data_IF_428772572649
#
_entry.id   IF_428772572649
#
_cell.length_a   1.000
_cell.length_b   1.000
_cell.length_c   1.000
_cell.angle_alpha   90.00
_cell.angle_beta   90.00
_cell.angle_gamma   90.00
#
_symmetry.space_group_name_H-M   'P 1'
#
loop_
_entity.id
_entity.type
_entity.pdbx_description
1 polymer ?
#
# COMPACT_ATOMS: atom_id res chain seq x y z
N UNK A 1 6.29 11.09 -6.18
CA UNK A 1 6.91 9.45 -6.76
C UNK A 1 8.55 9.12 -6.27
N UNK A 2 8.29 8.28 -5.85
CA UNK A 2 9.97 7.39 -5.72
C UNK A 2 10.47 6.79 -6.82
N UNK A 3 11.68 6.99 -7.03
CA UNK A 3 12.49 6.51 -8.55
C UNK A 3 13.82 6.09 -7.76
N UNK A 4 14.08 4.32 -8.18
CA UNK A 4 14.98 3.92 -7.06
C UNK A 4 16.62 4.28 -8.16
N UNK A 5 17.52 5.03 -7.81
CA UNK A 5 18.64 5.29 -8.55
C UNK A 5 19.71 4.83 -7.66
N UNK A 6 20.54 3.63 -7.77
CA UNK A 6 21.14 2.72 -7.03
C UNK A 6 21.14 2.55 -6.02
N UNK A 7 21.24 3.28 -4.83
CA UNK A 7 21.10 2.94 -3.22
C UNK A 7 20.36 3.88 -2.88
N UNK A 8 19.81 5.11 -3.49
CA UNK A 8 18.46 6.45 -3.05
C UNK A 8 17.80 6.03 -3.88
N UNK A 9 16.43 7.08 -3.45
CA UNK A 9 15.39 7.40 -3.64
C UNK A 9 15.07 8.91 -4.64
N UNK A 10 15.17 9.20 -5.70
CA UNK A 10 14.85 10.29 -5.98
C UNK A 10 13.39 10.39 -6.18
N UNK A 11 12.91 11.55 -4.69
CA UNK A 11 11.61 11.88 -4.65
C UNK A 11 11.51 13.06 -5.38
N UNK A 12 10.69 13.24 -5.78
CA UNK A 12 9.37 14.04 -6.89
C UNK A 12 8.20 14.27 -6.05
N UNK A 13 7.75 15.43 -5.59
CA UNK A 13 6.30 15.86 -5.15
C UNK A 13 6.25 17.03 -5.97
N UNK A 14 4.81 17.60 -6.22
CA UNK A 14 4.42 18.61 -6.85
C UNK A 14 3.02 19.30 -6.17
N UNK A 15 2.96 20.23 -6.26
CA UNK A 15 2.44 20.73 -5.18
C UNK A 15 2.03 21.67 -5.33
N UNK A 16 0.46 22.47 -5.41
CA UNK A 16 -0.01 23.58 -6.42
C UNK A 16 0.07 24.65 -4.84
N UNK A 17 0.49 23.89 -3.92
CA UNK A 17 0.44 25.26 -2.91
C UNK A 17 1.93 25.42 -2.87
N UNK A 18 1.86 27.23 -2.29
CA UNK A 18 2.75 28.00 -2.14
C UNK A 18 3.71 27.72 -1.18
N UNK A 19 2.97 26.98 0.06
CA UNK A 19 4.36 26.79 1.25
C UNK A 19 4.80 25.60 0.74
N UNK A 20 4.27 24.62 0.06
CA UNK A 20 5.18 23.23 -0.25
C UNK A 20 5.70 23.03 -1.38
N UNK A 21 5.79 24.00 -2.18
CA UNK A 21 6.28 24.08 -3.97
C UNK A 21 6.79 22.67 -3.87
N UNK A 22 7.17 22.84 -5.55
CA UNK A 22 7.90 21.70 -5.83
C UNK A 22 9.22 20.79 -5.29
N UNK A 23 9.44 19.70 -4.70
CA UNK A 23 10.14 18.74 -4.08
C UNK A 23 11.15 17.92 -5.02
N UNK A 24 12.40 18.38 -5.12
CA UNK A 24 13.29 17.30 -5.89
C UNK A 24 14.10 17.01 -4.69
N UNK A 25 14.48 15.57 -4.32
CA UNK A 25 15.33 15.13 -2.69
C UNK A 25 15.58 13.89 -3.34
N UNK A 26 16.43 13.59 -2.65
CA UNK A 26 17.26 12.06 -2.41
C UNK A 26 16.99 11.79 -1.03
N UNK A 27 16.29 10.57 -1.62
CA UNK A 27 16.17 9.21 0.11
C UNK A 27 17.21 8.46 0.45
N UNK A 28 16.99 7.73 1.03
CA UNK A 28 17.85 6.94 1.66
C UNK A 28 16.88 5.60 0.95
N UNK A 29 17.50 4.75 0.15
CA UNK A 29 16.52 3.46 -0.12
C UNK A 29 16.61 2.27 1.08
N UNK A 30 15.31 2.41 1.29
CA UNK A 30 15.15 1.37 1.88
C UNK A 30 13.33 1.17 1.76
N UNK A 31 13.30 0.05 2.61
CA UNK A 31 11.18 -0.47 2.19
C UNK A 31 10.44 0.41 1.73
N UNK A 32 10.11 1.00 0.99
CA UNK A 32 8.60 1.49 0.69
C UNK A 32 7.08 0.77 1.15
N UNK A 33 6.62 1.65 2.13
CA UNK A 33 5.19 0.73 2.48
C UNK A 33 4.10 0.18 1.47
N UNK A 34 4.13 1.69 -0.09
CA UNK A 34 3.68 0.74 -0.94
C UNK A 34 4.25 -0.62 -1.72
N UNK A 35 5.23 -0.48 -1.01
CA UNK A 35 5.92 -1.67 -1.94
C UNK A 35 5.72 -2.99 -1.37
N UNK A 36 5.11 -3.00 0.08
CA UNK A 36 4.35 -4.51 0.40
C UNK A 36 3.45 -5.23 0.32
N UNK A 37 3.03 -4.42 -0.57
CA UNK A 37 1.54 -4.76 -1.38
C UNK A 37 1.72 -6.03 -2.11
N UNK A 38 3.07 -5.51 -3.04
CA UNK A 38 3.27 -6.29 -4.44
C UNK A 38 4.37 -7.41 -4.01
N UNK A 39 4.92 -6.92 -3.18
CA UNK A 39 6.06 -7.89 -2.09
C UNK A 39 5.71 -9.14 -1.57
N UNK A 40 4.35 -8.59 -1.42
CA UNK A 40 3.24 -9.16 -0.40
C UNK A 40 2.83 -10.54 -1.22
N UNK A 41 2.14 -10.25 -2.43
CA UNK A 41 2.02 -10.98 -3.49
C UNK A 41 2.51 -11.91 -4.44
N UNK A 42 3.89 -11.43 -4.06
CA UNK A 42 5.16 -12.74 -4.84
C UNK A 42 5.57 -13.48 -3.79
N UNK A 43 5.95 -13.08 -2.54
CA UNK A 43 6.71 -13.66 -1.61
C UNK A 43 6.13 -13.30 -0.59
N UNK A 44 5.36 -13.66 0.43
CA UNK A 44 5.07 -12.98 1.55
C UNK A 44 6.01 -13.53 2.79
N UNK A 45 6.81 -14.30 2.38
CA UNK A 45 8.25 -15.39 3.47
C UNK A 45 9.09 -14.39 3.77
N UNK A 46 9.29 -13.27 2.72
CA UNK A 46 10.44 -12.35 3.22
C UNK A 46 10.44 -11.52 4.17
N UNK A 47 8.87 -11.63 4.45
CA UNK A 47 8.62 -11.19 6.01
C UNK A 47 8.58 -11.74 7.11
N UNK A 48 9.28 -11.54 7.70
CA UNK A 48 9.39 -12.59 8.99
C UNK A 48 8.76 -12.24 10.54
N UNK A 49 8.06 -12.79 10.96
CA UNK A 49 7.42 -12.62 12.17
C UNK A 49 8.39 -11.82 13.04
N UNK A 50 7.46 -10.95 13.86
CA UNK A 50 7.93 -9.72 14.82
C UNK A 50 9.53 -9.16 14.19
N UNK A 51 9.97 -9.06 12.47
CA UNK A 51 10.84 -8.11 12.23
C UNK A 51 10.56 -6.91 12.23
N UNK A 52 11.73 -5.86 12.70
CA UNK A 52 11.61 -4.29 12.87
C UNK A 52 12.65 -4.39 11.41
N UNK A 53 12.20 -3.29 10.65
CA UNK A 53 12.42 -2.97 9.23
C UNK A 53 12.41 -1.27 9.35
N UNK A 54 13.52 -0.62 8.76
CA UNK A 54 13.06 0.83 8.26
C UNK A 54 12.14 0.67 6.82
N UNK A 55 10.96 1.42 6.90
CA UNK A 55 9.94 2.05 5.89
C UNK A 55 9.89 3.45 5.80
N UNK A 56 9.96 3.75 4.55
CA UNK A 56 9.05 4.83 4.47
C UNK A 56 7.80 4.41 4.16
N UNK A 57 6.92 5.60 4.77
CA UNK A 57 5.28 5.67 5.17
C UNK A 57 5.08 5.87 3.53
N UNK A 58 3.45 5.28 3.92
CA UNK A 58 3.01 5.80 2.39
C UNK A 58 2.96 6.93 1.78
N UNK A 59 3.09 6.64 0.47
CA UNK A 59 3.11 8.76 0.17
C UNK A 59 1.81 8.84 -0.15
N UNK A 60 0.75 8.55 0.24
CA UNK A 60 -0.89 9.15 0.33
C UNK A 60 -0.55 10.03 2.02
N UNK A 61 -0.09 9.13 3.08
CA UNK A 61 0.03 8.93 4.41
C UNK A 61 0.70 10.93 3.93
N UNK A 62 2.19 10.58 4.04
CA UNK A 62 2.96 11.66 4.12
C UNK A 62 2.35 12.83 3.15
N UNK A 63 1.63 12.69 2.00
CA UNK A 63 1.34 14.29 2.06
C UNK A 63 -0.44 14.52 2.90
N UNK A 64 -1.26 13.78 3.09
CA UNK A 64 -2.45 14.02 3.64
C UNK A 64 -2.04 14.63 5.05
N UNK A 65 -0.67 14.20 5.69
CA UNK A 65 -0.19 14.85 7.03
C UNK A 65 0.78 16.10 6.75
N UNK A 66 1.05 16.41 5.79
CA UNK A 66 2.13 17.22 5.42
C UNK A 66 3.39 16.56 6.44
N UNK A 67 4.15 15.31 5.73
CA UNK A 67 5.20 15.32 6.71
C UNK A 67 5.94 14.79 5.59
N UNK A 68 7.87 14.81 6.26
CA UNK A 68 8.74 14.65 5.30
C UNK A 68 8.58 13.01 5.16
N UNK A 69 9.27 12.89 3.48
CA UNK A 69 9.37 10.83 3.39
C UNK A 69 10.74 10.48 4.18
N UNK A 70 10.50 10.24 5.12
CA UNK A 70 11.79 10.35 6.20
C UNK A 70 11.37 8.66 6.25
N UNK A 71 12.61 7.49 6.48
CA UNK A 71 12.62 6.51 7.35
C UNK A 71 12.14 6.04 8.59
N UNK A 72 11.38 5.34 8.63
CA UNK A 72 10.78 5.33 9.92
C UNK A 72 10.59 3.75 10.60
N UNK A 73 11.06 3.54 11.85
CA UNK A 73 11.42 1.99 11.89
C UNK A 73 9.54 1.54 12.20
N UNK A 74 9.29 0.14 11.48
CA UNK A 74 8.04 -0.47 12.10
C UNK A 74 8.59 -1.85 12.56
N UNK A 75 7.53 -2.39 13.01
CA UNK A 75 7.62 -3.64 13.63
C UNK A 75 6.68 -4.60 12.53
N UNK A 76 6.95 -5.76 11.62
CA UNK A 76 6.19 -6.33 11.09
C UNK A 76 5.70 -7.78 11.82
N UNK A 77 4.75 -8.21 11.58
CA UNK A 77 3.93 -9.64 12.50
C UNK A 77 2.81 -10.46 11.30
N UNK A 78 2.95 -11.68 11.19
CA UNK A 78 1.93 -12.22 10.66
C UNK A 78 0.97 -13.02 11.57
N UNK A 79 -0.43 -12.72 11.50
CA UNK A 79 -1.48 -13.36 12.29
C UNK A 79 -2.41 -14.37 11.68
N UNK A 80 -2.10 -15.58 11.54
CA UNK A 80 -3.48 -16.45 10.59
C UNK A 80 -4.60 -16.62 11.22
N UNK A 81 -5.53 -16.92 10.54
CA UNK A 81 -7.22 -17.04 10.62
C UNK A 81 -7.61 -17.71 9.86
N UNK A 82 -8.33 -17.95 10.41
CA UNK A 82 -9.25 -19.65 9.35
C UNK A 82 -9.58 -19.00 7.96
N UNK A 83 -9.60 -17.14 6.97
CA UNK A 83 -10.61 -17.00 6.13
C UNK A 83 -8.93 -16.15 5.39
N UNK A 84 -7.65 -16.44 6.02
CA UNK A 84 -6.57 -15.48 5.18
C UNK A 84 -5.36 -15.71 6.45
N UNK A 85 -4.53 -14.89 6.21
CA UNK A 85 -3.67 -14.54 6.87
C UNK A 85 -3.22 -13.06 6.72
N UNK A 86 -3.08 -12.59 8.13
CA UNK A 86 -2.60 -11.25 8.17
C UNK A 86 -1.78 -10.52 8.29
N UNK A 87 -0.61 -9.61 7.42
CA UNK A 87 0.00 -9.01 8.12
C UNK A 87 -0.32 -7.61 8.55
N UNK A 88 0.12 -7.17 9.55
CA UNK A 88 0.27 -6.33 10.60
C UNK A 88 1.57 -5.57 10.89
N UNK A 89 1.49 -4.08 9.94
CA UNK A 89 2.69 -3.08 10.25
C UNK A 89 2.61 -2.55 11.41
N UNK A 90 3.02 -2.12 12.57
CA UNK A 90 2.89 -1.23 13.40
C UNK A 90 4.09 -0.25 13.72
N UNK A 91 3.84 1.13 13.28
CA UNK A 91 4.95 1.89 13.27
C UNK A 91 5.38 2.45 14.80
N UNK A 92 6.65 2.25 15.23
CA UNK A 92 7.22 2.53 16.37
C UNK A 92 6.83 3.68 16.66
N UNK A 93 7.27 4.92 15.93
CA UNK A 93 7.27 6.24 16.29
C UNK A 93 6.11 7.40 16.27
N UNK A 94 4.87 6.35 15.14
CA UNK A 94 4.14 7.24 14.73
C UNK A 94 2.73 5.92 15.20
N UNK A 95 1.52 6.85 15.73
CA UNK A 95 0.11 6.62 16.60
C UNK A 95 -0.70 5.65 15.00
N UNK A 96 0.19 4.92 14.07
CA UNK A 96 -0.87 3.87 12.87
C UNK A 96 0.26 2.84 12.73
N UNK A 97 -0.77 1.65 12.25
CA UNK A 97 -1.02 0.56 12.11
C UNK A 97 -1.76 0.40 10.68
N UNK A 98 -1.03 -0.78 10.14
CA UNK A 98 -1.69 -1.00 8.56
C UNK A 98 -1.77 -2.62 8.96
N UNK A 99 -2.80 -2.97 8.25
CA UNK A 99 -3.14 -4.39 8.43
C UNK A 99 -3.31 -4.63 6.97
N UNK A 100 -3.02 -5.66 6.80
CA UNK A 100 -3.45 -6.09 5.26
C UNK A 100 -4.04 -7.78 4.88
N UNK A 101 -4.61 -8.21 4.84
CA UNK A 101 -5.41 -9.63 5.01
C UNK A 101 -5.36 -10.09 3.03
N UNK A 102 -4.21 -10.89 3.45
CA UNK A 102 -3.99 -11.91 1.90
C UNK A 102 -4.42 -13.41 2.31
N UNK A 103 -4.56 -14.16 0.96
CA UNK A 103 -4.61 -15.56 0.97
C UNK A 103 -3.32 -15.90 1.55
N UNK A 104 -3.32 -17.40 1.81
CA UNK A 104 -2.32 -18.28 2.11
C UNK A 104 -1.97 -18.90 1.31
N UNK A 105 -2.30 -19.03 0.21
CA UNK A 105 -1.74 -19.53 -0.71
C UNK A 105 -1.42 -18.14 -2.32
N UNK A 106 -0.45 -19.19 -2.83
CA UNK A 106 0.15 -18.23 -4.36
C UNK A 106 -1.49 -18.03 -5.40
N UNK A 107 -1.91 -17.19 -6.06
CA UNK A 107 -0.96 -15.87 -5.83
C UNK A 107 -1.26 -14.51 -4.49
N UNK A 108 -1.31 -15.06 -3.25
CA UNK A 108 -1.52 -14.31 -1.86
C UNK A 108 -2.34 -13.19 -2.33
N UNK A 109 -3.58 -13.40 -2.50
CA UNK A 109 -4.36 -12.19 -3.38
C UNK A 109 -4.38 -11.60 -2.23
N UNK A 110 -4.90 -10.10 -1.80
CA UNK A 110 -5.12 -9.06 -1.16
C UNK A 110 -6.17 -8.96 -1.02
N UNK A 111 -6.98 -9.24 0.04
CA UNK A 111 -8.57 -9.33 0.41
C UNK A 111 -9.38 -8.22 0.86
N UNK A 112 -8.34 -7.76 2.09
CA UNK A 112 -8.54 -6.92 2.49
C UNK A 112 -7.63 -5.60 3.09
N UNK A 113 -7.48 -4.46 3.45
CA UNK A 113 -6.77 -3.36 4.01
C UNK A 113 -7.40 -2.69 4.94
N UNK A 114 -6.63 -2.44 6.31
CA UNK A 114 -7.07 -1.70 6.92
C UNK A 114 -5.61 -0.93 7.55
N UNK A 115 -6.35 0.66 7.33
CA UNK A 115 -5.29 1.30 8.22
C UNK A 115 -6.31 2.24 9.49
N UNK A 116 -5.19 2.31 10.57
CA UNK A 116 -5.63 2.68 12.02
C UNK A 116 -4.50 3.71 11.95
N UNK A 117 -5.11 5.32 11.98
CA UNK A 117 -4.32 6.60 12.03
C UNK A 117 -5.01 7.55 13.55
N UNK A 118 -4.39 7.23 13.81
CA UNK A 118 -4.85 8.54 15.90
C UNK A 118 -6.11 7.68 15.81
N UNK A 119 -7.25 6.52 15.66
CA UNK A 119 -8.12 5.80 15.84
C UNK A 119 -8.87 6.20 14.71
N UNK A 120 -8.89 6.71 13.85
CA UNK A 120 -9.59 7.06 12.98
C UNK A 120 -9.39 5.91 11.80
N UNK A 121 -10.10 5.01 11.33
CA UNK A 121 -9.98 3.80 11.07
C UNK A 121 -10.69 3.48 9.47
N UNK A 122 -9.58 3.35 8.50
CA UNK A 122 -9.81 3.41 7.39
C UNK A 122 -10.01 1.59 6.53
N UNK A 123 -10.92 1.34 6.43
CA UNK A 123 -11.17 -0.13 5.57
C UNK A 123 -11.38 -0.35 3.90
N UNK A 124 -10.39 -1.46 3.48
CA UNK A 124 -11.13 -1.74 1.98
C UNK A 124 -11.13 -3.01 1.67
N UNK A 125 -11.87 -3.64 1.05
CA UNK A 125 -12.45 -4.79 0.92
C UNK A 125 -12.55 -5.38 -0.58
N UNK A 126 -12.13 -6.27 -0.82
CA UNK A 126 -12.09 -7.30 -2.22
C UNK A 126 -13.55 -7.18 -2.38
N UNK A 127 -14.32 -6.73 -3.22
CA UNK A 127 -16.06 -7.23 -3.63
C UNK A 127 -15.68 -8.11 -4.57
N UNK A 128 -14.84 -7.74 -5.59
CA UNK A 128 -15.15 -9.22 -6.70
C UNK A 128 -14.13 -8.86 -7.29
N UNK A 129 -13.64 -9.98 -8.10
CA UNK A 129 -12.51 -10.01 -9.31
C UNK A 129 -12.65 -10.60 -10.72
N UNK A 130 -12.41 -10.04 -12.26
CA UNK A 130 -12.70 -10.19 -13.08
C UNK A 130 -11.41 -10.64 -14.03
N UNK A 131 -11.29 -11.85 -14.48
CA UNK A 131 -10.63 -11.81 -15.82
C UNK A 131 -10.92 -11.74 -17.13
N UNK A 132 -10.69 -10.84 -17.75
CA UNK A 132 -11.16 -10.24 -18.76
C UNK A 132 -10.38 -10.00 -20.26
N UNK A 133 -9.79 -10.37 -21.52
CA UNK A 133 -9.23 -9.70 -22.36
C UNK A 133 -9.49 -8.34 -22.55
N UNK A 134 -8.33 -7.46 -21.47
CA UNK A 134 -8.58 -6.29 -21.81
C UNK A 134 -8.28 -5.33 -22.98
N UNK A 135 -7.86 -5.92 -24.49
CA UNK A 135 -8.07 -5.16 -25.69
C UNK A 135 -9.37 -5.28 -26.69
N UNK A 136 -10.50 -6.28 -25.79
CA UNK A 136 -11.59 -6.45 -26.51
C UNK A 136 -12.82 -5.97 -25.70
N UNK A 137 -12.33 -5.10 -24.42
CA UNK A 137 -13.24 -5.20 -23.46
C UNK A 137 -12.53 -3.31 -22.83
N UNK A 138 -12.14 -2.36 -23.75
CA UNK A 138 -11.89 -0.85 -22.84
C UNK A 138 -12.77 -0.02 -23.29
N UNK A 139 -13.86 0.04 -24.18
CA UNK A 139 -14.34 1.03 -24.58
C UNK A 139 -15.74 1.33 -23.82
N UNK A 140 -16.51 2.17 -24.46
CA UNK A 140 -17.85 2.61 -22.97
C UNK A 140 -18.68 1.44 -23.26
N UNK A 141 -18.60 0.86 -24.56
CA UNK A 141 -19.67 -0.15 -24.90
C UNK A 141 -19.59 -1.50 -23.04
N UNK A 142 -17.98 -1.64 -22.48
CA UNK A 142 -18.17 -1.97 -21.45
C UNK A 142 -18.66 -1.55 -20.39
N UNK A 143 -18.91 -0.35 -20.35
CA UNK A 143 -19.30 0.08 -19.11
C UNK A 143 -20.46 -0.72 -17.98
N UNK A 144 -21.18 -1.76 -18.39
CA UNK A 144 -22.12 -2.78 -17.51
C UNK A 144 -20.53 -3.57 -17.09
N UNK A 145 -19.70 -3.66 -17.55
CA UNK A 145 -18.82 -4.56 -16.37
C UNK A 145 -18.39 -3.96 -15.20
N UNK A 146 -18.69 -2.86 -14.73
CA UNK A 146 -18.56 -2.27 -13.38
C UNK A 146 -19.71 -3.00 -13.04
N UNK A 147 -20.98 -3.01 -13.05
CA UNK A 147 -21.76 -4.26 -12.50
C UNK A 147 -21.49 -5.25 -11.99
N UNK A 148 -20.93 -6.07 -12.62
CA UNK A 148 -20.29 -6.79 -12.69
C UNK A 148 -19.07 -6.91 -11.40
N UNK A 149 -18.55 -5.77 -11.42
CA UNK A 149 -17.51 -5.49 -10.05
C UNK A 149 -17.66 -5.03 -9.08
N UNK A 150 -19.33 -5.04 -8.73
CA UNK A 150 -20.02 -4.40 -7.77
C UNK A 150 -19.99 -3.00 -7.26
N UNK A 151 -18.96 -2.52 -8.60
CA UNK A 151 -19.34 -0.75 -8.45
C UNK A 151 -19.89 0.07 -8.72
N UNK A 152 -20.36 1.23 -8.07
CA UNK A 152 -21.16 2.35 -8.66
C UNK A 152 -21.20 2.97 -9.47
N UNK A 153 -22.14 2.60 -10.06
CA UNK A 153 -22.02 3.31 -11.61
C UNK A 153 -22.69 4.71 -11.16
N UNK A 154 -21.74 5.71 -11.48
CA UNK A 154 -21.90 7.03 -11.51
C UNK A 154 -22.09 7.89 -13.29
#
# INVERSE_FOLDING_TARGET
>A
QFNLAGKKYRMRLFSYFESEGDQDREVKAVLLEDEIFNRLRLDPAQFQDEQVVELIPAAHYLRLHHQAAVPRQARIRHQQQESGTWLIVEYLHLPRTLRIRYETEFPYRVLEWQEDDEGQLTRAVLKRTLRLPYWEHHDNDDLPLRDSLQLLCF
#
